data_IF_501975481264
#
_entry.id   IF_501975481264
#
_cell.length_a   1.000
_cell.length_b   1.000
_cell.length_c   1.000
_cell.angle_alpha   90.00
_cell.angle_beta   90.00
_cell.angle_gamma   90.00
#
_symmetry.space_group_name_H-M   'P 1'
#
loop_
_entity.id
_entity.type
_entity.pdbx_description
1 polymer ?
#
# COMPACT_ATOMS: atom_id res chain seq x y z
N UNK A 1 -67.63 -24.22 49.26
CA UNK A 1 -67.03 -25.13 48.20
C UNK A 1 -66.90 -23.96 46.93
N UNK A 2 -65.95 -23.13 47.17
CA UNK A 2 -65.63 -21.99 46.34
C UNK A 2 -63.61 -22.21 45.96
N UNK A 3 -62.87 -22.64 47.42
CA UNK A 3 -61.63 -22.63 47.29
C UNK A 3 -61.01 -23.62 46.85
N UNK A 4 -61.49 -24.64 46.32
CA UNK A 4 -60.91 -25.30 45.69
C UNK A 4 -60.89 -25.54 44.53
N UNK A 5 -60.79 -24.78 43.71
CA UNK A 5 -60.64 -24.51 42.04
C UNK A 5 -60.37 -22.94 41.81
N UNK A 6 -59.68 -22.61 42.79
CA UNK A 6 -58.42 -21.45 42.63
C UNK A 6 -57.16 -21.91 42.93
N UNK A 7 -56.91 -23.62 43.47
CA UNK A 7 -55.75 -23.99 43.73
C UNK A 7 -54.90 -24.75 42.38
N UNK A 8 -56.13 -25.09 41.47
CA UNK A 8 -55.89 -25.85 40.25
C UNK A 8 -55.40 -25.17 38.86
N UNK A 9 -56.04 -23.58 38.96
CA UNK A 9 -55.02 -23.08 38.15
C UNK A 9 -53.67 -22.27 38.16
N UNK A 10 -53.70 -22.50 39.09
CA UNK A 10 -51.93 -21.79 39.78
C UNK A 10 -51.05 -23.02 39.38
N UNK A 11 -51.26 -24.09 39.72
CA UNK A 11 -50.46 -25.27 39.44
C UNK A 11 -50.23 -25.43 38.08
N UNK A 12 -51.38 -25.70 37.03
CA UNK A 12 -51.14 -25.52 35.60
C UNK A 12 -50.13 -24.42 35.01
N UNK A 13 -50.14 -22.56 35.48
CA UNK A 13 -49.51 -22.18 34.97
C UNK A 13 -48.15 -22.05 35.32
N UNK A 14 -47.66 -22.87 36.17
CA UNK A 14 -46.02 -22.85 37.16
C UNK A 14 -45.74 -24.48 35.97
N UNK A 15 -45.91 -24.90 35.55
CA UNK A 15 -45.71 -26.50 34.65
C UNK A 15 -45.11 -25.68 33.37
N UNK A 16 -45.86 -25.10 33.05
CA UNK A 16 -45.77 -24.30 31.40
C UNK A 16 -44.36 -23.47 31.36
N UNK A 17 -44.24 -22.52 32.58
CA UNK A 17 -42.92 -22.08 32.84
C UNK A 17 -41.64 -22.84 32.93
N UNK A 18 -41.56 -24.40 33.41
CA UNK A 18 -40.33 -24.43 33.32
C UNK A 18 -40.14 -25.22 32.32
N UNK A 19 -41.00 -25.67 30.75
CA UNK A 19 -40.58 -26.33 29.74
C UNK A 19 -39.84 -25.28 28.73
N UNK A 20 -40.01 -23.97 29.15
CA UNK A 20 -39.56 -22.96 28.22
C UNK A 20 -38.37 -22.77 28.50
N UNK A 21 -37.19 -23.46 29.45
CA UNK A 21 -35.75 -23.37 29.63
C UNK A 21 -34.62 -24.10 29.26
N UNK A 22 -34.95 -24.67 28.08
CA UNK A 22 -33.96 -25.56 27.76
C UNK A 22 -33.64 -25.61 26.10
N UNK A 23 -34.05 -24.28 25.72
CA UNK A 23 -33.33 -24.23 24.60
C UNK A 23 -31.66 -23.60 24.51
N UNK A 24 -31.08 -25.05 24.57
CA UNK A 24 -30.22 -25.13 24.36
C UNK A 24 -29.18 -23.61 23.62
N UNK A 25 -28.57 -22.80 24.04
CA UNK A 25 -27.60 -21.62 22.99
C UNK A 25 -26.98 -22.76 22.23
N UNK A 26 -26.99 -23.30 21.29
CA UNK A 26 -26.30 -24.19 20.39
C UNK A 26 -25.16 -23.50 20.01
N UNK A 27 -24.16 -23.63 20.97
CA UNK A 27 -22.51 -22.89 20.31
C UNK A 27 -22.83 -22.61 18.80
N UNK A 28 -22.12 -21.68 18.41
CA UNK A 28 -22.20 -21.27 17.42
C UNK A 28 -21.54 -22.08 16.25
N UNK A 29 -21.66 -22.71 15.52
CA UNK A 29 -21.67 -23.67 14.33
C UNK A 29 -20.36 -22.87 13.82
N UNK A 30 -18.88 -23.35 14.06
CA UNK A 30 -17.82 -22.40 13.50
C UNK A 30 -18.00 -23.43 11.68
N UNK A 31 -18.71 -22.06 10.63
CA UNK A 31 -19.08 -22.13 9.43
C UNK A 31 -17.30 -22.51 9.05
N UNK A 32 -17.48 -24.16 8.49
CA UNK A 32 -15.76 -24.19 8.14
C UNK A 32 -15.75 -23.13 6.62
N UNK A 33 -14.13 -22.64 6.85
CA UNK A 33 -14.12 -21.62 5.35
C UNK A 33 -14.23 -22.43 4.30
N UNK A 34 -15.07 -21.77 3.06
CA UNK A 34 -14.46 -22.49 1.77
C UNK A 34 -13.48 -23.11 1.51
N UNK A 35 -13.58 -23.83 1.19
CA UNK A 35 -12.10 -25.30 0.83
C UNK A 35 -11.43 -24.20 -0.12
N UNK A 36 -11.68 -22.95 -0.79
CA UNK A 36 -10.84 -22.08 -1.74
C UNK A 36 -9.94 -21.07 -0.98
N UNK A 37 -10.07 -21.20 0.53
CA UNK A 37 -9.96 -19.93 1.23
C UNK A 37 -8.52 -19.79 1.40
N UNK A 38 -7.17 -19.16 0.80
CA UNK A 38 -5.99 -18.96 1.93
C UNK A 38 -5.81 -18.45 2.88
N UNK A 39 -4.83 -18.82 3.97
CA UNK A 39 -4.90 -18.50 5.08
C UNK A 39 -3.57 -17.09 5.17
N UNK A 40 -2.94 -16.83 3.72
CA UNK A 40 -2.74 -15.69 3.78
C UNK A 40 -2.46 -15.69 1.89
N UNK A 41 -2.86 -14.36 1.92
CA UNK A 41 -2.68 -14.16 0.21
C UNK A 41 -1.92 -12.67 0.15
N UNK A 42 -0.94 -12.80 -0.78
CA UNK A 42 -0.20 -11.92 -1.19
C UNK A 42 -1.13 -10.78 -2.53
N UNK A 43 -1.28 -9.60 -2.56
CA UNK A 43 -1.85 -8.76 -3.09
C UNK A 43 -0.61 -8.04 -3.77
N UNK A 44 0.22 -8.04 -5.15
CA UNK A 44 1.42 -7.57 -5.57
C UNK A 44 0.81 -6.80 -6.63
N UNK A 45 1.45 -5.27 -7.04
CA UNK A 45 1.07 -4.54 -7.50
C UNK A 45 2.49 -4.37 -8.55
N UNK A 46 2.27 -4.39 -9.53
CA UNK A 46 3.44 -4.20 -10.52
C UNK A 46 3.84 -2.50 -10.67
N UNK A 47 4.58 -2.33 -11.44
CA UNK A 47 5.37 -0.73 -11.67
C UNK A 47 4.96 -0.16 -13.28
N UNK A 48 5.28 0.61 -12.93
CA UNK A 48 5.17 1.46 -14.52
C UNK A 48 5.50 0.62 -15.67
N UNK A 49 4.52 0.23 -16.75
CA UNK A 49 4.69 -0.46 -17.90
C UNK A 49 4.85 -2.20 -17.65
N UNK A 50 4.98 -2.78 -16.32
CA UNK A 50 5.22 -3.48 -16.23
C UNK A 50 3.88 -4.72 -16.02
N UNK A 51 2.29 -3.96 -16.30
CA UNK A 51 1.18 -4.23 -16.29
C UNK A 51 0.21 -3.54 -16.97
N UNK A 52 -1.06 -3.85 -17.25
CA UNK A 52 -2.14 -3.22 -18.12
C UNK A 52 -3.29 -3.98 -17.78
N UNK A 53 -4.38 -3.19 -18.11
CA UNK A 53 -5.95 -3.41 -18.09
C UNK A 53 -5.95 -4.61 -19.36
N UNK A 54 -5.29 -4.87 -20.28
CA UNK A 54 -5.80 -5.49 -21.34
C UNK A 54 -4.42 -6.90 -21.25
N UNK A 55 -3.71 -6.56 -20.70
CA UNK A 55 -2.12 -7.46 -20.60
C UNK A 55 -1.86 -7.44 -18.89
N UNK A 56 -2.48 -8.12 -18.41
CA UNK A 56 -1.80 -7.92 -17.02
C UNK A 56 -0.61 -8.95 -16.46
N UNK A 57 0.17 -8.71 -15.95
CA UNK A 57 1.64 -8.59 -16.32
C UNK A 57 1.88 -9.05 -14.58
N UNK A 58 3.19 -9.84 -13.97
CA UNK A 58 4.02 -9.91 -12.94
C UNK A 58 4.70 -8.89 -12.58
N UNK A 59 5.74 -8.53 -14.01
CA UNK A 59 6.84 -7.53 -13.63
C UNK A 59 7.86 -7.80 -12.95
N UNK A 60 8.64 -7.35 -12.07
CA UNK A 60 9.47 -7.13 -11.13
C UNK A 60 9.00 -8.26 -9.55
N UNK A 61 7.94 -7.95 -9.63
CA UNK A 61 7.42 -8.91 -8.58
C UNK A 61 7.32 -10.30 -8.36
N UNK A 62 7.21 -10.53 -9.83
CA UNK A 62 7.26 -12.69 -10.11
C UNK A 62 9.00 -12.81 -9.46
N UNK A 63 9.42 -11.55 -9.02
CA UNK A 63 11.09 -12.44 -8.39
C UNK A 63 10.68 -12.06 -6.75
N UNK A 64 9.99 -11.73 -6.28
CA UNK A 64 9.31 -11.44 -4.71
C UNK A 64 8.04 -13.05 -4.57
N UNK A 65 7.58 -12.91 -5.46
CA UNK A 65 6.37 -13.99 -5.31
C UNK A 65 6.56 -15.64 -5.94
N UNK A 66 7.57 -15.95 -6.48
CA UNK A 66 7.77 -17.42 -7.26
C UNK A 66 8.51 -18.27 -6.40
N UNK A 67 7.86 -19.03 -5.70
CA UNK A 67 8.19 -20.27 -4.88
C UNK A 67 7.48 -20.17 -3.46
N UNK A 68 6.62 -18.95 -3.47
CA UNK A 68 6.14 -19.38 -2.51
C UNK A 68 5.35 -19.91 -1.55
N UNK A 69 5.28 -20.15 -0.18
CA UNK A 69 5.08 -21.65 0.36
C UNK A 69 3.54 -21.68 -0.08
N UNK A 70 3.21 -23.01 -0.64
CA UNK A 70 1.91 -23.13 -1.24
C UNK A 70 0.23 -22.56 -0.73
N UNK A 71 0.48 -22.49 0.43
CA UNK A 71 -0.72 -22.16 1.36
C UNK A 71 -0.76 -20.30 1.02
N UNK A 72 -0.08 -19.78 0.34
CA UNK A 72 0.17 -18.77 0.00
C UNK A 72 -0.38 -18.34 -1.46
N UNK A 73 -1.83 -17.67 -1.34
CA UNK A 73 -1.99 -17.32 -2.97
C UNK A 73 -1.59 -15.93 -3.17
N UNK A 74 -0.90 -15.52 -4.28
CA UNK A 74 -0.95 -14.49 -5.11
C UNK A 74 -1.60 -14.09 -6.11
N UNK A 75 -1.92 -12.48 -5.70
CA UNK A 75 -3.19 -11.97 -6.89
C UNK A 75 -1.85 -10.69 -7.40
N UNK A 76 -2.18 -10.77 -9.15
CA UNK A 76 -1.90 -9.50 -9.47
C UNK A 76 -2.71 -8.22 -9.64
N UNK A 77 -2.27 -7.02 -9.14
CA UNK A 77 -3.35 -5.93 -9.42
C UNK A 77 -3.07 -5.48 -11.16
N UNK A 78 -4.16 -5.81 -11.89
CA UNK A 78 -4.00 -4.97 -13.24
C UNK A 78 -4.45 -3.66 -13.15
N UNK A 79 -4.00 -3.06 -14.05
CA UNK A 79 -4.54 -1.27 -13.88
C UNK A 79 -3.69 -0.75 -15.01
N UNK A 80 -3.71 0.32 -15.46
CA UNK A 80 -3.48 1.01 -16.69
C UNK A 80 -1.76 0.78 -17.03
N UNK A 81 -1.46 1.40 -15.38
CA UNK A 81 0.21 1.22 -14.95
C UNK A 81 1.23 2.57 -16.07
N UNK A 82 0.21 3.25 -16.49
CA UNK A 82 1.06 4.31 -17.30
C UNK A 82 1.32 5.94 -16.06
N UNK A 83 2.84 6.50 -16.99
CA UNK A 83 3.18 7.37 -16.81
C UNK A 83 2.94 8.50 -17.52
N UNK A 84 3.07 8.93 -18.81
CA UNK A 84 2.71 9.74 -19.42
C UNK A 84 1.75 9.95 -20.52
N UNK A 85 1.39 11.59 -20.93
CA UNK A 85 0.45 11.77 -21.26
C UNK A 85 -0.70 11.50 -22.83
N UNK A 86 0.20 10.92 -22.93
CA UNK A 86 0.66 10.42 -24.86
C UNK A 86 0.00 8.97 -24.68
N UNK A 87 0.28 8.01 -23.09
CA UNK A 87 -0.14 6.84 -23.26
C UNK A 87 -1.67 6.56 -22.91
N UNK A 88 -2.09 7.54 -22.91
CA UNK A 88 -3.84 7.58 -23.12
C UNK A 88 -4.46 7.67 -21.58
N UNK A 89 -3.70 7.53 -20.82
CA UNK A 89 -3.84 7.84 -19.07
C UNK A 89 -2.63 8.61 -18.74
N UNK A 90 -3.25 9.46 -17.98
CA UNK A 90 -2.23 10.54 -16.98
C UNK A 90 -1.80 9.57 -15.46
N UNK A 91 -0.77 9.81 -15.06
CA UNK A 91 0.02 8.90 -13.97
C UNK A 91 -1.08 9.36 -13.10
N UNK A 92 -1.67 10.12 -12.27
CA UNK A 92 -2.46 10.36 -11.11
C UNK A 92 -3.69 9.64 -11.72
N UNK A 93 -4.21 9.60 -12.62
CA UNK A 93 -5.23 8.35 -13.07
C UNK A 93 -5.15 6.84 -13.15
N UNK A 94 -3.80 6.63 -13.53
CA UNK A 94 -3.47 5.27 -13.36
C UNK A 94 -3.42 4.79 -12.12
N UNK A 95 -2.50 5.33 -11.13
CA UNK A 95 -2.45 5.57 -9.73
C UNK A 95 -3.97 5.30 -9.27
N UNK A 96 -4.53 5.72 -9.36
CA UNK A 96 -6.26 6.22 -8.61
C UNK A 96 -6.99 4.96 -8.49
N UNK A 97 -6.76 4.54 -10.16
CA UNK A 97 -7.25 2.93 -10.81
C UNK A 97 -6.76 1.96 -10.12
N UNK A 98 -5.06 2.13 -10.00
CA UNK A 98 -4.37 1.05 -9.39
C UNK A 98 -5.16 0.61 -7.79
N UNK A 99 -5.10 1.55 -7.24
CA UNK A 99 -5.69 1.99 -5.63
C UNK A 99 -7.32 1.02 -5.37
N UNK A 100 -8.15 1.47 -6.61
CA UNK A 100 -9.10 0.88 -6.47
C UNK A 100 -9.62 -0.59 -6.83
N UNK A 101 -8.29 -0.70 -7.93
CA UNK A 101 -8.42 -2.86 -8.24
C UNK A 101 -7.86 -3.29 -6.84
N UNK A 102 -6.78 -2.61 -6.23
CA UNK A 102 -6.38 -3.15 -5.10
C UNK A 102 -7.04 -3.27 -4.32
N UNK A 103 -8.28 -2.28 -4.15
CA UNK A 103 -8.93 -2.39 -2.46
C UNK A 103 -10.22 -3.25 -3.34
N UNK A 104 -10.43 -3.27 -4.61
CA UNK A 104 -11.61 -4.07 -4.82
C UNK A 104 -11.33 -5.82 -5.11
N UNK A 105 -10.23 -6.03 -5.08
CA UNK A 105 -9.38 -7.27 -4.99
C UNK A 105 -9.47 -8.07 -3.50
N UNK A 106 -9.21 -6.81 -2.60
CA UNK A 106 -8.79 -7.41 -0.90
C UNK A 106 -10.31 -7.26 -0.64
N UNK A 107 -10.96 -6.44 -0.71
CA UNK A 107 -12.20 -6.59 -0.36
C UNK A 107 -13.21 -8.00 -0.77
N UNK A 108 -13.37 -8.47 -2.00
CA UNK A 108 -14.04 -9.81 -2.34
C UNK A 108 -13.31 -10.74 -2.13
N UNK A 109 -12.01 -10.67 -1.93
CA UNK A 109 -11.35 -12.40 -0.84
C UNK A 109 -11.96 -11.94 0.41
N UNK A 110 -11.58 -10.92 1.15
CA UNK A 110 -12.02 -10.80 2.78
C UNK A 110 -13.50 -11.06 2.75
N UNK A 111 -14.24 -10.48 2.01
CA UNK A 111 -15.84 -10.86 1.98
C UNK A 111 -15.77 -12.17 2.03
N UNK A 112 -15.09 -13.31 0.68
CA UNK A 112 -15.74 -14.39 0.83
C UNK A 112 -14.65 -15.53 2.14
N UNK A 113 -13.58 -14.85 2.24
CA UNK A 113 -12.60 -15.44 2.96
C UNK A 113 -12.39 -14.37 4.56
N UNK A 114 -13.16 -15.12 5.17
CA UNK A 114 -13.13 -14.22 6.82
C UNK A 114 -11.68 -13.62 7.52
N UNK A 115 -11.18 -15.56 7.34
CA UNK A 115 -9.94 -15.47 8.32
C UNK A 115 -8.67 -15.46 7.31
N UNK A 116 -8.66 -15.07 6.01
CA UNK A 116 -7.37 -14.55 5.57
C UNK A 116 -6.52 -13.44 5.75
N UNK A 117 -5.29 -13.57 6.12
CA UNK A 117 -4.42 -12.90 6.32
C UNK A 117 -3.94 -11.94 4.62
N UNK A 118 -3.94 -10.44 4.53
CA UNK A 118 -3.25 -10.28 3.70
C UNK A 118 -2.18 -9.56 4.07
N UNK A 119 -0.99 -9.32 2.80
CA UNK A 119 0.28 -8.82 2.22
C UNK A 119 0.05 -8.38 1.12
N UNK A 120 0.23 -6.96 1.16
CA UNK A 120 0.74 -5.21 -0.17
C UNK A 120 2.00 -5.39 -0.10
N UNK A 121 2.18 -5.93 -1.24
CA UNK A 121 3.68 -5.82 -2.42
C UNK A 121 3.58 -4.89 -2.88
N UNK A 122 4.60 -3.87 -3.85
CA UNK A 122 4.58 -2.73 -4.70
C UNK A 122 5.74 -2.57 -5.08
N UNK A 123 5.92 -2.36 -6.42
CA UNK A 123 7.16 -1.59 -7.48
C UNK A 123 6.90 -0.30 -7.93
N UNK A 124 7.63 1.18 -7.47
CA UNK A 124 7.11 1.78 -8.34
C UNK A 124 5.89 2.78 -8.55
N UNK A 125 5.46 3.08 -9.32
CA UNK A 125 4.11 3.22 -9.13
C UNK A 125 3.13 2.44 -8.53
N UNK A 126 3.60 1.36 -8.22
CA UNK A 126 2.60 -0.20 -8.14
C UNK A 126 3.32 0.10 -6.48
N UNK A 127 3.98 0.50 -6.00
CA UNK A 127 4.87 0.62 -4.51
C UNK A 127 4.16 1.91 -3.64
N UNK A 128 3.56 2.98 -5.13
CA UNK A 128 2.58 4.27 -4.48
C UNK A 128 1.15 3.38 -4.22
N UNK A 129 0.54 2.84 -5.05
CA UNK A 129 -0.58 2.10 -5.05
C UNK A 129 -0.48 1.51 -3.86
N UNK A 130 0.24 0.26 -3.62
CA UNK A 130 0.07 -0.39 -2.52
C UNK A 130 0.02 0.10 -1.28
N UNK A 131 1.07 1.26 -1.25
CA UNK A 131 1.30 2.38 0.15
C UNK A 131 0.23 2.99 0.27
N UNK A 132 -0.52 3.56 -0.77
CA UNK A 132 -1.63 4.32 -0.16
C UNK A 132 -2.91 3.42 0.21
N UNK A 133 -3.47 2.11 -0.31
CA UNK A 133 -4.69 0.92 0.40
C UNK A 133 -4.11 0.94 1.23
N UNK A 134 -2.54 0.20 2.04
CA UNK A 134 -1.58 0.06 3.21
C UNK A 134 -2.43 1.15 4.10
N UNK A 135 -1.89 2.54 3.77
CA UNK A 135 -1.93 3.70 4.68
C UNK A 135 -3.72 3.72 5.13
N UNK A 136 -4.74 3.55 3.89
CA UNK A 136 -6.22 3.43 4.40
C UNK A 136 -6.05 2.66 5.20
N UNK A 137 -5.28 1.42 5.22
CA UNK A 137 -6.09 0.33 5.91
C UNK A 137 -5.70 0.62 7.47
N UNK A 138 -4.31 1.05 7.61
CA UNK A 138 -3.48 1.50 8.93
C UNK A 138 -4.39 2.78 9.24
N UNK A 139 -5.27 3.79 9.19
CA UNK A 139 -6.17 4.80 9.56
C UNK A 139 -7.09 3.93 9.77
N UNK A 140 -7.68 3.44 9.61
CA UNK A 140 -8.69 2.36 9.95
C UNK A 140 -10.05 2.89 8.93
N UNK A 141 -9.98 3.02 7.57
CA UNK A 141 -10.72 3.65 7.01
C UNK A 141 -10.98 3.11 5.32
N UNK A 142 -9.58 1.81 5.66
CA UNK A 142 -9.49 0.64 4.55
C UNK A 142 -10.89 -0.69 4.58
N UNK A 143 -10.49 -1.18 3.15
CA UNK A 143 -11.37 -2.19 3.27
C UNK A 143 -11.52 -3.34 4.43
N UNK A 144 -9.90 -3.48 4.78
CA UNK A 144 -10.25 -4.83 6.08
C UNK A 144 -9.67 -3.98 7.29
N UNK A 145 -10.18 -4.75 8.36
CA UNK A 145 -9.50 -3.85 9.50
C UNK A 145 -7.29 -4.18 9.69
N UNK A 146 -7.30 -3.16 10.64
CA UNK A 146 -5.70 -3.18 10.25
C UNK A 146 -4.89 -4.69 10.79
N UNK A 147 -5.64 -4.95 11.33
CA UNK A 147 -4.87 -6.81 11.89
C UNK A 147 -4.72 -8.05 11.09
N UNK A 148 -5.33 -7.31 9.92
CA UNK A 148 -5.65 -8.40 8.81
C UNK A 148 -4.64 -8.25 7.91
N UNK A 149 -3.71 -6.77 8.02
CA UNK A 149 -2.39 -6.51 6.98
C UNK A 149 -1.31 -7.16 8.16
N UNK A 150 -0.81 -7.89 7.73
CA UNK A 150 0.25 -8.55 7.97
C UNK A 150 1.81 -8.14 7.77
N UNK A 151 2.00 -7.61 6.84
CA UNK A 151 3.05 -7.41 5.78
C UNK A 151 2.77 -6.58 4.24
N UNK A 152 3.57 -5.36 4.71
CA UNK A 152 3.65 -4.47 3.54
C UNK A 152 4.70 -4.11 2.54
N UNK A 153 5.69 -4.42 1.55
CA UNK A 153 6.67 -4.17 1.19
C UNK A 153 6.85 -3.44 -0.19
N UNK A 154 7.20 -2.53 -0.26
CA UNK A 154 6.94 -1.04 -1.15
C UNK A 154 8.75 -1.34 -1.08
N UNK A 155 9.03 -1.24 -3.21
CA UNK A 155 10.16 -1.42 -3.23
C UNK A 155 10.08 -0.16 -4.69
N UNK A 156 11.15 1.01 -4.06
CA UNK A 156 11.08 2.39 -4.82
C UNK A 156 9.62 3.05 -4.47
N UNK A 157 9.05 3.04 -3.38
CA UNK A 157 7.89 4.17 -3.00
C UNK A 157 8.54 5.33 -3.25
N UNK A 158 7.25 6.20 -4.02
CA UNK A 158 8.03 7.95 -4.58
C UNK A 158 7.35 8.50 -3.36
N UNK A 159 6.35 7.71 -1.73
CA UNK A 159 6.09 8.45 -0.92
C UNK A 159 6.47 7.68 0.29
N UNK A 160 7.65 7.44 0.36
CA UNK A 160 8.76 7.12 1.58
C UNK A 160 8.91 8.25 2.16
N UNK A 161 8.90 8.15 3.63
CA UNK A 161 9.01 9.25 4.45
C UNK A 161 10.58 8.32 4.99
N UNK A 162 11.27 9.76 5.31
CA UNK A 162 12.46 9.24 6.07
C UNK A 162 12.46 8.80 7.42
N UNK A 163 11.47 8.65 8.04
CA UNK A 163 10.43 7.66 8.93
C UNK A 163 10.14 6.43 8.79
N UNK A 164 10.06 6.10 7.53
CA UNK A 164 9.94 4.61 7.29
C UNK A 164 10.59 3.59 7.49
N UNK A 165 10.62 2.24 8.15
CA UNK A 165 11.34 1.50 8.37
C UNK A 165 12.25 0.89 6.87
N UNK A 166 13.52 1.24 6.61
CA UNK A 166 13.78 1.06 5.59
C UNK A 166 14.73 -0.25 5.86
N UNK A 167 14.70 -1.00 4.83
CA UNK A 167 15.76 -2.23 4.56
C UNK A 167 16.53 -2.12 3.46
N UNK A 168 18.14 -1.70 4.21
CA UNK A 168 18.93 -1.86 3.01
C UNK A 168 20.24 -0.49 3.68
N UNK A 169 20.93 0.09 2.61
CA UNK A 169 22.40 1.01 2.99
C UNK A 169 21.16 2.56 3.34
N UNK A 170 21.09 3.24 4.24
CA UNK A 170 20.57 4.88 4.21
C UNK A 170 20.36 5.30 2.75
N UNK A 171 19.19 6.08 3.07
CA UNK A 171 19.09 7.51 1.81
C UNK A 171 18.69 8.27 2.03
N UNK A 172 19.13 9.54 1.36
CA UNK A 172 18.58 10.64 2.00
C UNK A 172 17.04 11.43 1.41
N UNK A 173 16.46 12.14 2.21
CA UNK A 173 15.58 12.52 2.01
C UNK A 173 14.30 11.84 1.74
N UNK A 174 12.91 12.37 1.49
CA UNK A 174 12.04 11.29 1.22
C UNK A 174 11.52 11.43 -0.53
N UNK A 175 10.36 10.55 -0.69
CA UNK A 175 10.22 10.04 -2.26
C UNK A 175 9.85 10.92 -2.88
N UNK A 176 10.15 11.14 -3.94
CA UNK A 176 9.75 12.91 -4.64
C UNK A 176 8.10 12.60 -5.16
N UNK A 177 7.07 12.19 -4.50
CA UNK A 177 5.96 12.39 -4.25
C UNK A 177 5.54 13.33 -2.75
N UNK A 178 6.43 13.17 -1.79
CA UNK A 178 6.39 13.16 -0.70
C UNK A 178 6.08 11.92 0.42
N UNK A 179 6.25 12.57 1.29
CA UNK A 179 5.59 11.25 2.25
C UNK A 179 4.42 11.57 2.28
N UNK A 180 3.69 10.27 2.96
CA UNK A 180 2.18 10.40 3.59
C UNK A 180 1.83 10.87 4.68
N UNK A 181 1.26 11.94 4.58
CA UNK A 181 0.53 12.34 6.04
C UNK A 181 -0.03 11.49 6.38
N UNK A 182 0.65 11.52 8.13
CA UNK A 182 0.04 10.55 9.03
C UNK A 182 0.66 8.90 8.81
N UNK A 183 1.24 8.89 7.59
CA UNK A 183 2.14 7.76 7.56
C UNK A 183 1.39 6.43 7.26
N UNK A 184 1.50 5.26 8.04
CA UNK A 184 0.74 3.85 7.72
C UNK A 184 0.05 3.22 9.09
N UNK A 185 0.00 4.44 9.75
CA UNK A 185 -0.81 4.46 11.10
C UNK A 185 -0.69 3.10 12.05
N UNK A 186 -1.72 2.54 12.23
CA UNK A 186 -1.41 1.08 12.89
C UNK A 186 -0.83 -0.17 12.35
N UNK A 187 -0.66 -0.09 10.97
CA UNK A 187 0.19 -1.32 10.43
C UNK A 187 1.61 -0.89 10.21
N UNK A 188 2.02 0.70 10.58
CA UNK A 188 3.37 0.95 10.41
C UNK A 188 4.71 -0.35 10.77
N UNK A 189 4.34 -1.15 12.08
CA UNK A 189 5.56 -2.13 12.49
C UNK A 189 5.09 -3.21 11.57
N UNK A 190 4.64 -3.62 10.29
CA UNK A 190 4.26 -4.30 9.57
C UNK A 190 4.49 -3.87 8.01
N UNK A 191 5.56 -2.54 7.57
CA UNK A 191 5.74 -1.88 6.64
C UNK A 191 7.18 -2.28 6.51
N UNK A 192 7.55 -2.37 5.15
CA UNK A 192 9.20 -2.60 5.14
C UNK A 192 9.56 -1.81 3.33
N UNK A 193 10.16 -0.68 3.45
CA UNK A 193 10.76 -0.11 2.20
C UNK A 193 12.07 -0.09 1.87
N UNK A 194 12.22 -0.17 0.02
CA UNK A 194 13.92 -0.79 0.34
C UNK A 194 13.42 0.76 -1.12
N UNK A 195 15.23 1.34 -0.80
CA UNK A 195 15.27 2.37 -1.74
C UNK A 195 16.80 2.08 -1.58
N UNK A 196 17.17 2.27 -3.36
CA UNK A 196 18.16 1.91 -3.64
C UNK A 196 18.66 3.16 -3.92
N UNK A 197 20.17 3.34 -3.33
CA UNK A 197 21.12 4.70 -3.51
C UNK A 197 21.14 5.17 -4.96
N UNK A 198 20.60 6.21 -4.67
CA UNK A 198 20.45 6.74 -6.20
C UNK A 198 19.21 6.79 -6.97
N UNK A 199 18.21 5.91 -6.61
CA UNK A 199 16.73 6.30 -6.82
C UNK A 199 16.41 7.30 -6.86
N UNK A 200 15.96 8.31 -7.28
CA UNK A 200 15.34 9.45 -7.74
C UNK A 200 13.47 9.22 -7.09
N UNK A 201 13.31 8.19 -7.34
CA UNK A 201 11.89 8.03 -7.17
C UNK A 201 11.30 7.45 -5.96
N UNK A 202 12.47 7.19 -5.05
CA UNK A 202 12.01 7.01 -3.68
C UNK A 202 12.94 8.17 -2.61
N UNK A 203 14.16 8.49 -2.80
CA UNK A 203 15.02 9.27 -2.37
C UNK A 203 15.34 10.78 -3.37
N UNK A 204 14.41 11.41 -3.03
CA UNK A 204 15.06 13.22 -3.68
C UNK A 204 15.37 13.83 -2.04
N UNK A 205 16.65 14.25 -2.61
CA UNK A 205 17.37 14.74 -1.17
C UNK A 205 16.20 16.30 -0.48
N UNK A 206 16.58 16.79 0.37
CA UNK A 206 15.66 17.93 0.90
C UNK A 206 15.81 19.09 0.49
N UNK A 207 16.97 19.27 -0.69
CA UNK A 207 17.70 20.79 -0.91
C UNK A 207 17.18 20.20 -2.56
N UNK A 208 16.20 19.65 -3.21
CA UNK A 208 16.11 19.23 -4.34
C UNK A 208 14.50 19.55 -4.10
N UNK A 209 13.99 21.26 -4.20
CA UNK A 209 13.14 21.51 -4.59
C UNK A 209 11.89 21.43 -5.34
N UNK A 210 13.06 20.97 -6.82
CA UNK A 210 12.41 21.20 -8.18
C UNK A 210 11.95 19.56 -8.37
N UNK A 211 12.86 18.80 -7.67
CA UNK A 211 12.16 17.23 -8.22
C UNK A 211 10.97 17.10 -7.05
N UNK A 212 11.45 17.55 -6.05
CA UNK A 212 9.97 17.19 -5.10
C UNK A 212 8.72 18.05 -5.79
N UNK A 213 8.79 19.35 -6.32
CA UNK A 213 7.43 19.67 -7.03
C UNK A 213 7.33 18.72 -8.27
N UNK A 214 7.92 18.23 -9.37
CA UNK A 214 7.88 17.41 -10.00
C UNK A 214 6.86 16.18 -9.47
N UNK A 215 7.31 15.48 -8.39
CA UNK A 215 6.84 14.37 -8.05
C UNK A 215 5.58 14.82 -7.46
N UNK A 216 5.16 15.89 -6.82
CA UNK A 216 3.73 16.26 -6.44
C UNK A 216 3.26 16.62 -7.57
N UNK A 217 3.56 17.37 -8.92
CA UNK A 217 2.85 17.80 -10.10
C UNK A 217 2.28 16.59 -10.05
N UNK A 218 3.19 15.50 -10.38
CA UNK A 218 2.71 14.36 -11.62
C UNK A 218 1.77 13.50 -10.62
N UNK A 219 1.46 13.92 -9.15
CA UNK A 219 0.08 13.47 -8.10
C UNK A 219 -1.06 14.06 -8.75
N UNK A 220 -0.93 15.25 -9.06
CA UNK A 220 -2.02 16.38 -9.14
C UNK A 220 -2.36 16.07 -10.81
N UNK A 221 -1.62 15.42 -10.96
CA UNK A 221 -2.68 15.18 -12.93
C UNK A 221 -3.58 14.91 -13.10
N UNK A 222 -4.36 13.95 -11.71
CA UNK A 222 -5.80 13.79 -11.93
C UNK A 222 -6.02 13.38 -10.37
N UNK A 223 -6.38 14.79 -9.49
CA UNK A 223 -6.37 14.23 -8.08
C UNK A 223 -7.70 13.43 -7.43
N UNK A 224 -7.09 12.65 -6.59
CA UNK A 224 -8.43 12.10 -6.12
C UNK A 224 -8.78 13.15 -5.15
N UNK A 225 -10.22 13.05 -4.90
CA UNK A 225 -11.18 14.27 -3.90
C UNK A 225 -10.85 13.66 -2.80
N UNK A 226 -10.54 12.20 -2.10
CA UNK A 226 -10.28 11.53 -0.85
C UNK A 226 -9.00 11.91 -0.33
N UNK A 227 -8.15 12.09 -0.90
CA UNK A 227 -6.60 12.52 -1.28
C UNK A 227 -6.15 14.15 -0.89
N UNK A 228 -7.10 14.83 -0.72
CA UNK A 228 -7.47 16.28 -0.43
C UNK A 228 -6.44 17.14 0.40
N UNK A 229 -6.76 16.46 1.76
CA UNK A 229 -5.91 16.90 3.14
C UNK A 229 -4.59 16.40 2.96
N UNK A 230 -4.31 14.93 2.14
CA UNK A 230 -2.99 14.35 2.07
C UNK A 230 -1.98 15.58 0.60
N UNK A 231 -2.94 16.37 0.19
CA UNK A 231 -1.92 17.61 -1.20
C UNK A 231 -1.87 18.43 -0.31
N UNK A 232 -3.13 18.87 0.56
CA UNK A 232 -2.73 19.64 0.97
C UNK A 232 -1.89 19.98 2.14
N UNK A 233 -1.79 18.77 2.97
CA UNK A 233 -0.18 18.61 3.85
C UNK A 233 0.87 18.47 3.29
N UNK A 234 1.13 17.46 2.08
CA UNK A 234 2.15 17.36 1.02
C UNK A 234 2.72 19.08 0.19
N UNK A 235 1.46 19.70 0.16
CA UNK A 235 2.23 20.97 -0.35
C UNK A 235 2.68 22.13 0.71
N UNK A 236 1.82 22.03 1.98
CA UNK A 236 2.79 22.83 2.96
C UNK A 236 3.99 22.58 3.46
N UNK A 237 3.97 20.90 3.42
CA UNK A 237 5.51 20.51 3.98
C UNK A 237 6.67 21.50 2.48
N UNK A 238 6.22 20.88 1.36
CA UNK A 238 7.05 21.57 0.35
C UNK A 238 7.40 23.27 0.43
N UNK A 239 5.92 23.69 0.62
CA UNK A 239 6.48 25.13 0.94
C UNK A 239 7.13 25.60 2.15
N UNK A 240 6.78 25.26 3.30
CA UNK A 240 7.30 25.45 4.62
C UNK A 240 8.73 25.59 4.41
N UNK A 241 9.49 24.27 3.57
CA UNK A 241 10.56 24.39 3.07
C UNK A 241 11.56 25.64 2.61
N UNK A 242 9.91 25.89 1.16
CA UNK A 242 10.58 26.33 0.44
C UNK A 242 10.65 28.17 0.70
N UNK A 243 9.84 28.58 2.12
CA UNK A 243 9.69 29.51 2.53
C UNK A 243 11.48 30.03 2.97
N UNK A 244 12.49 29.44 3.23
CA UNK A 244 13.95 29.32 3.02
C UNK A 244 14.16 30.52 1.95
N UNK A 245 14.87 31.72 2.38
CA UNK A 245 15.14 32.43 1.13
C UNK A 245 15.63 32.42 0.10
N UNK A 246 15.08 33.04 -1.47
CA UNK A 246 15.71 32.42 -2.65
C UNK A 246 14.45 31.39 -2.91
N UNK A 247 13.55 30.68 -2.57
CA UNK A 247 12.75 30.09 -3.48
C UNK A 247 11.33 30.97 -4.52
N UNK A 248 10.97 31.68 -4.47
CA UNK A 248 10.72 32.81 -5.86
C UNK A 248 11.45 32.79 -7.03
N UNK A 249 12.50 33.07 -6.83
CA UNK A 249 13.38 32.83 -8.12
C UNK A 249 13.44 31.85 -8.81
N UNK A 250 12.76 30.50 -7.97
CA UNK A 250 12.89 28.88 -8.54
C UNK A 250 11.31 29.44 -9.67
N UNK A 251 10.61 30.03 -8.92
CA UNK A 251 9.28 29.91 -9.86
C UNK A 251 9.00 30.95 -11.04
N UNK A 252 10.12 31.85 -10.82
CA UNK A 252 10.06 32.94 -11.78
C UNK A 252 11.58 32.77 -12.33
N UNK A 253 11.98 32.28 -12.51
CA UNK A 253 13.45 31.74 -13.37
C UNK A 253 13.11 31.48 -15.01
N UNK A 254 13.83 32.09 -15.70
CA UNK A 254 13.72 32.23 -16.88
C UNK A 254 14.10 30.64 -17.12
N UNK A 255 13.53 30.20 -18.72
CA UNK A 255 14.16 28.48 -18.65
C UNK A 255 15.29 28.27 -19.07
N UNK A 256 16.19 29.51 -19.09
CA UNK A 256 17.98 29.47 -19.35
C UNK A 256 18.14 29.63 -17.73
N UNK A 257 17.84 29.02 -16.45
CA UNK A 257 18.49 29.40 -15.39
C UNK A 257 19.46 27.63 -15.40
N UNK A 258 20.64 28.10 -14.71
CA UNK A 258 21.43 26.96 -14.22
C UNK A 258 20.93 26.10 -13.70
N UNK A 259 20.34 26.07 -12.54
CA UNK A 259 19.40 25.12 -11.97
C UNK A 259 18.28 24.57 -12.72
N UNK A 260 17.79 25.07 -13.88
CA UNK A 260 17.08 24.01 -14.57
C UNK A 260 17.52 23.34 -15.56
N UNK A 261 18.95 23.76 -16.24
CA UNK A 261 19.22 22.70 -16.72
C UNK A 261 20.27 21.64 -15.48
N UNK A 262 20.51 21.49 -14.54
CA UNK A 262 21.35 20.88 -13.53
C UNK A 262 20.06 19.71 -13.10
N UNK A 263 18.94 20.17 -12.54
CA UNK A 263 17.96 19.28 -12.79
C UNK A 263 17.99 18.44 -14.24
N UNK A 264 17.67 18.99 -15.02
CA UNK A 264 17.40 18.19 -16.35
C UNK A 264 18.65 17.11 -16.49
N UNK A 265 20.03 17.84 -16.32
CA UNK A 265 21.05 16.66 -16.43
C UNK A 265 20.95 15.40 -15.03
N UNK A 266 20.70 15.88 -13.97
CA UNK A 266 20.32 14.73 -13.12
C UNK A 266 18.92 13.58 -13.20
N UNK A 267 18.27 14.07 -13.98
CA UNK A 267 16.74 13.40 -14.24
C UNK A 267 17.20 12.33 -15.43
N UNK A 268 18.32 13.26 -16.49
CA UNK A 268 18.66 11.97 -17.76
C UNK A 268 19.82 11.37 -17.16
N UNK A 269 20.90 11.68 -16.06
CA UNK A 269 21.85 10.97 -14.99
C UNK A 269 21.08 9.36 -14.47
N UNK A 270 20.11 9.71 -13.94
CA UNK A 270 18.52 8.89 -13.38
C UNK A 270 18.24 7.72 -14.20
N UNK A 271 17.82 8.48 -15.12
CA UNK A 271 17.01 7.54 -16.04
C UNK A 271 18.30 6.57 -17.05
N UNK A 272 19.31 7.19 -17.13
CA UNK A 272 20.21 5.86 -18.16
C UNK A 272 21.30 5.74 -16.63
N UNK A 273 20.67 5.81 -15.49
CA UNK A 273 21.65 4.65 -14.63
C UNK A 273 21.01 3.40 -14.64
N UNK A 274 20.08 3.08 -14.88
CA UNK A 274 19.28 2.10 -14.33
C UNK A 274 19.01 1.97 -13.07
N UNK A 275 19.48 2.23 -12.46
CA UNK A 275 19.24 2.56 -10.73
C UNK A 275 17.65 1.94 -10.48
N UNK A 276 16.73 2.85 -10.69
CA UNK A 276 15.28 2.35 -10.44
C UNK A 276 14.85 0.85 -10.50
N UNK A 277 15.64 0.14 -11.71
CA UNK A 277 15.30 -1.65 -12.13
C UNK A 277 16.52 -2.23 -11.55
N UNK A 278 17.40 -1.92 -10.33
CA UNK A 278 18.25 -2.58 -9.93
C UNK A 278 18.00 -3.43 -9.40
N UNK A 279 16.19 -3.66 -8.55
CA UNK A 279 16.16 -4.14 -7.13
C UNK A 279 16.64 -5.69 -6.62
N UNK A 280 16.68 -6.38 -7.96
CA UNK A 280 17.17 -7.97 -8.52
C UNK A 280 18.18 -8.06 -7.70
N UNK A 281 19.27 -6.92 -8.56
CA UNK A 281 20.84 -6.82 -7.93
C UNK A 281 21.30 -5.94 -7.04
N UNK A 282 20.53 -5.42 -6.63
CA UNK A 282 20.62 -4.03 -5.33
C UNK A 282 21.05 -5.00 -4.03
N UNK A 283 21.83 -5.00 -3.63
CA UNK A 283 22.20 -5.75 -1.93
C UNK A 283 21.82 -5.23 -0.82
N UNK A 284 20.95 -5.67 0.24
CA UNK A 284 20.29 -4.72 1.07
C UNK A 284 21.13 -4.83 2.54
N UNK A 285 21.65 -6.30 2.71
CA UNK A 285 22.37 -6.61 4.08
C UNK A 285 24.04 -7.10 3.89
N UNK A 286 24.33 -7.56 4.68
CA UNK A 286 26.16 -8.13 4.87
C UNK A 286 26.04 -8.99 4.38
N UNK A 287 24.57 -10.14 4.09
CA UNK A 287 24.94 -11.37 3.70
C UNK A 287 25.18 -11.60 2.17
N UNK A 288 24.93 -10.27 1.25
CA UNK A 288 24.53 -10.01 -0.04
C UNK A 288 23.25 -10.83 -0.35
N UNK A 289 22.41 -10.77 0.26
CA UNK A 289 20.73 -10.47 0.06
C UNK A 289 20.13 -9.23 -0.80
N UNK A 290 19.76 -9.99 -2.16
CA UNK A 290 19.57 -8.91 -2.79
C UNK A 290 17.83 -8.20 -2.21
N UNK A 291 17.27 -6.72 -2.90
CA UNK A 291 15.95 -6.30 -2.44
C UNK A 291 15.47 -7.40 -2.84
N UNK A 292 14.93 -7.69 -3.56
CA UNK A 292 13.81 -8.72 -4.12
C UNK A 292 14.40 -10.25 -3.43
N UNK A 293 15.02 -10.78 -3.33
CA UNK A 293 15.62 -12.11 -2.40
C UNK A 293 14.84 -12.20 -0.77
N UNK A 294 15.28 -10.59 -0.25
CA UNK A 294 15.07 -10.25 1.29
C UNK A 294 13.68 -10.00 1.24
N UNK A 295 12.81 -9.64 0.27
CA UNK A 295 11.07 -9.69 0.39
C UNK A 295 10.76 -10.34 -0.07
N UNK A 296 11.04 -11.27 -0.66
CA UNK A 296 10.93 -13.16 -1.20
C UNK A 296 11.07 -14.01 0.72
N UNK A 297 11.92 -13.82 1.41
CA UNK A 297 11.92 -14.42 2.25
C UNK A 297 11.63 -14.12 3.27
N UNK A 298 11.11 -12.97 3.86
CA UNK A 298 10.72 -12.15 4.94
C UNK A 298 8.88 -12.33 3.98
N UNK A 299 8.66 -12.32 3.66
CA UNK A 299 6.78 -12.99 3.60
C UNK A 299 7.01 -14.81 3.21
N UNK A 300 7.75 -15.15 3.13
CA UNK A 300 8.07 -16.85 3.18
C UNK A 300 7.40 -16.86 4.66
N UNK A 301 8.54 -15.95 5.69
CA UNK A 301 8.97 -16.30 6.86
C UNK A 301 7.42 -15.88 7.33
N UNK A 302 6.49 -14.93 7.68
CA UNK A 302 5.44 -14.49 8.10
C UNK A 302 4.51 -15.61 7.35
N UNK A 303 4.49 -16.27 6.29
CA UNK A 303 3.46 -17.12 5.66
C UNK A 303 3.81 -18.60 6.43
N UNK A 304 4.96 -19.12 6.92
CA UNK A 304 4.75 -20.28 7.98
C UNK A 304 4.02 -20.24 9.14
#
# INVERSE_FOLDING_TARGET
MRWARVAGVVAALVAEVAAVGAWGVGAPRAVAAPADCPAFAVIAVPGTWETSDTDPRQGMLSLVTRGLPASVRTEYVSYPATALPWEGEVYGRSEREGVNNTRGMIADLAGRCGATRFALVGYSQGANVAGDVAAEIGSGIGVIPPDRLVAVGLLSDPRRSPTDLLIGPPVDGAGAAGARPGGFGWVSPVVRTICAVGDLYCSVPNDDLAGRFAGFATQLSAPDPLQIPNYAATLNSILSEALVPGWLSILSAPQDDPSSEQWSRQVQQFLASGVHQSYPQYVVDANGTTATAWLHNWLADIAR
#
